data_IF_276808519095
#
_entry.id   IF_276808519095
#
_cell.length_a   1.000
_cell.length_b   1.000
_cell.length_c   1.000
_cell.angle_alpha   90.00
_cell.angle_beta   90.00
_cell.angle_gamma   90.00
#
_symmetry.space_group_name_H-M   'P 1'
#
loop_
_entity.id
_entity.type
_entity.pdbx_description
1 polymer ?
#
# COMPACT_ATOMS: atom_id res chain seq x y z
N UNK A 1 -25.11 -7.79 23.25
CA UNK A 1 -25.07 -8.12 21.78
C UNK A 1 -25.65 -7.21 21.29
N UNK A 2 -24.99 -6.53 20.57
CA UNK A 2 -25.17 -4.90 19.41
C UNK A 2 -25.63 -5.76 18.34
N UNK A 3 -26.49 -6.38 17.62
CA UNK A 3 -27.56 -5.80 16.93
C UNK A 3 -27.52 -4.24 16.37
N UNK A 4 -26.23 -3.71 16.03
CA UNK A 4 -26.19 -2.89 14.62
C UNK A 4 -25.77 -3.53 13.76
N UNK A 5 -26.19 -3.25 12.53
CA UNK A 5 -25.80 -4.28 11.25
C UNK A 5 -24.44 -3.88 11.20
N UNK A 6 -23.64 -5.17 10.67
CA UNK A 6 -22.46 -5.20 9.96
C UNK A 6 -23.30 -4.91 8.45
N UNK A 7 -23.48 -3.60 7.99
CA UNK A 7 -23.72 -3.42 6.64
C UNK A 7 -21.78 -3.20 6.17
N UNK A 8 -21.82 -4.74 5.43
CA UNK A 8 -21.01 -4.62 4.75
C UNK A 8 -21.03 -3.72 3.69
N UNK A 9 -20.02 -2.64 3.96
CA UNK A 9 -19.62 -1.21 3.42
C UNK A 9 -19.24 -2.17 1.60
N UNK A 10 -20.03 -1.35 0.53
CA UNK A 10 -19.65 -2.52 -0.65
C UNK A 10 -17.98 -2.06 -0.99
N UNK A 11 -17.32 -2.89 -1.27
CA UNK A 11 -15.92 -2.85 -1.23
C UNK A 11 -15.63 -3.53 -2.73
N UNK A 12 -15.30 -2.53 -3.69
CA UNK A 12 -14.64 -3.51 -4.94
C UNK A 12 -13.75 -4.58 -5.14
N UNK A 13 -14.16 -5.77 -5.77
CA UNK A 13 -13.09 -6.68 -6.03
C UNK A 13 -11.64 -6.46 -6.02
N UNK A 14 -11.37 -5.35 -7.08
CA UNK A 14 -9.78 -4.73 -6.62
C UNK A 14 -8.94 -5.05 -5.36
N UNK A 15 -10.09 -3.81 -4.32
CA UNK A 15 -9.34 -3.52 -2.77
C UNK A 15 -9.48 -4.79 -2.08
N UNK A 16 -10.48 -6.04 -2.21
CA UNK A 16 -10.62 -6.80 -1.67
C UNK A 16 -8.91 -8.14 -1.87
N UNK A 17 -9.12 -7.85 -3.11
CA UNK A 17 -7.73 -8.73 -3.68
C UNK A 17 -6.24 -8.32 -3.75
N UNK A 18 -5.98 -6.98 -2.62
CA UNK A 18 -5.00 -6.44 -2.26
C UNK A 18 -4.22 -7.62 -1.83
N UNK A 19 -2.71 -7.31 -1.76
CA UNK A 19 -2.11 -8.43 -1.10
C UNK A 19 -2.03 -8.09 0.68
N UNK A 20 -1.70 -9.26 1.29
CA UNK A 20 -1.74 -8.37 2.96
C UNK A 20 -0.51 -8.61 3.29
N UNK A 21 0.38 -9.32 2.45
CA UNK A 21 1.91 -8.62 2.72
C UNK A 21 2.79 -8.93 1.74
N UNK A 22 4.09 -8.28 1.81
CA UNK A 22 5.27 -8.50 0.30
C UNK A 22 5.12 -9.93 -0.33
N UNK A 23 5.25 -10.94 0.66
CA UNK A 23 5.22 -12.03 -0.15
C UNK A 23 4.70 -12.56 -1.06
N UNK A 24 3.24 -11.94 -1.39
CA UNK A 24 2.40 -12.20 -1.97
C UNK A 24 1.76 -11.11 -3.10
N UNK A 25 2.99 -10.26 -3.23
CA UNK A 25 2.94 -9.11 -4.07
C UNK A 25 3.26 -9.66 -5.29
N UNK A 26 2.62 -9.94 -6.50
CA UNK A 26 2.69 -9.99 -7.80
C UNK A 26 3.56 -9.41 -8.68
N UNK A 27 4.66 -9.63 -9.14
CA UNK A 27 5.50 -9.35 -9.91
C UNK A 27 6.75 -8.26 -9.64
N UNK A 28 7.44 -7.26 -9.87
CA UNK A 28 8.40 -5.99 -9.35
C UNK A 28 9.66 -7.10 -8.28
N UNK A 29 9.86 -8.33 -8.68
CA UNK A 29 11.17 -8.69 -8.49
C UNK A 29 12.10 -8.02 -8.07
N UNK A 30 12.57 -7.68 -9.57
CA UNK A 30 14.08 -6.97 -9.72
C UNK A 30 14.08 -5.56 -8.73
N UNK A 31 12.95 -5.54 -7.71
CA UNK A 31 12.83 -4.46 -6.82
C UNK A 31 12.71 -4.85 -5.78
N UNK A 32 11.79 -6.08 -5.17
CA UNK A 32 11.04 -7.11 -4.07
C UNK A 32 11.87 -7.89 -3.42
N UNK A 33 12.51 -8.59 -4.54
CA UNK A 33 13.21 -9.46 -4.14
C UNK A 33 14.25 -9.99 -3.00
N UNK A 34 14.61 -10.91 -2.10
CA UNK A 34 15.62 -10.58 -1.16
C UNK A 34 17.10 -10.11 -1.46
N UNK A 35 17.37 -9.25 -0.96
CA UNK A 35 18.50 -8.69 -1.02
C UNK A 35 19.03 -7.31 -1.72
N UNK A 36 17.67 -7.08 -2.21
CA UNK A 36 16.94 -6.20 -3.19
C UNK A 36 17.33 -4.81 -2.59
N UNK A 37 18.14 -3.28 -2.64
CA UNK A 37 18.26 -2.47 -1.41
C UNK A 37 16.79 -1.77 -1.15
N UNK A 38 15.90 -1.76 -2.00
CA UNK A 38 14.43 -1.58 -1.33
C UNK A 38 13.88 -2.55 -0.59
N UNK A 39 13.83 -3.59 -0.75
CA UNK A 39 13.58 -5.09 -0.06
C UNK A 39 14.23 -4.96 1.47
N UNK A 40 15.86 -4.80 1.68
CA UNK A 40 16.41 -4.58 2.80
C UNK A 40 15.65 -3.30 3.49
N UNK A 41 16.02 -1.96 2.60
CA UNK A 41 15.43 -0.61 3.39
C UNK A 41 13.78 -1.01 3.98
N UNK A 42 13.05 -1.91 3.21
CA UNK A 42 11.50 -2.16 4.05
C UNK A 42 11.50 -3.01 5.15
N UNK A 43 12.65 -4.07 4.89
CA UNK A 43 12.74 -5.07 6.49
C UNK A 43 13.89 -4.87 7.25
N UNK A 44 14.32 -3.89 7.16
CA UNK A 44 15.22 -2.86 8.28
C UNK A 44 14.29 -1.68 8.95
N UNK A 45 12.97 -1.42 8.31
CA UNK A 45 12.20 -0.46 8.21
C UNK A 45 13.05 1.39 8.30
N UNK A 46 13.92 1.03 7.52
CA UNK A 46 14.88 2.01 6.57
C UNK A 46 13.99 3.03 6.00
N UNK A 47 12.53 3.42 5.99
CA UNK A 47 12.00 3.57 5.00
C UNK A 47 12.39 5.39 4.22
N UNK A 48 12.69 6.12 3.27
CA UNK A 48 12.99 6.90 2.86
C UNK A 48 11.93 7.50 1.91
N UNK A 49 11.93 8.77 1.90
CA UNK A 49 11.15 9.48 0.99
C UNK A 49 11.17 8.66 -0.87
N UNK A 50 10.12 8.57 -1.50
CA UNK A 50 10.27 7.63 -2.25
C UNK A 50 8.76 8.31 -3.18
N UNK A 51 9.30 7.87 -5.11
CA UNK A 51 8.13 8.12 -5.94
C UNK A 51 7.87 7.16 -6.31
N UNK A 52 6.67 6.60 -6.09
CA UNK A 52 6.39 5.12 -7.54
C UNK A 52 5.89 5.28 -8.73
N UNK A 53 6.71 5.05 -9.71
CA UNK A 53 6.51 5.57 -10.89
C UNK A 53 6.14 4.32 -11.65
N UNK A 54 5.14 4.10 -12.54
CA UNK A 54 3.98 3.37 -13.48
C UNK A 54 3.14 3.35 -14.05
N UNK A 55 2.69 2.84 -14.73
CA UNK A 55 1.22 2.34 -15.61
C UNK A 55 -0.01 2.20 -14.81
N UNK A 56 -0.87 2.96 -14.92
CA UNK A 56 -1.93 2.69 -13.91
C UNK A 56 -2.30 0.85 -13.52
N UNK A 57 -2.73 0.23 -12.66
CA UNK A 57 -2.74 -1.04 -12.18
C UNK A 57 -1.55 -1.35 -11.94
N UNK A 58 -0.55 -1.30 -11.69
CA UNK A 58 0.88 -1.82 -11.60
C UNK A 58 0.72 -1.93 -9.65
N UNK A 59 0.17 -1.76 -9.04
CA UNK A 59 0.32 -2.20 -7.79
C UNK A 59 1.16 -0.79 -6.52
N UNK A 60 1.21 0.43 -7.29
CA UNK A 60 1.65 1.14 -6.83
C UNK A 60 1.51 2.12 -5.46
N UNK A 61 0.09 2.08 -5.44
CA UNK A 61 -1.04 2.47 -4.26
C UNK A 61 -0.99 1.19 -3.00
N UNK A 62 -1.00 -0.32 -3.78
CA UNK A 62 -1.14 -1.28 -3.01
C UNK A 62 0.38 -1.58 -1.97
N UNK A 63 1.44 -1.40 -3.05
CA UNK A 63 3.32 -1.35 -2.51
C UNK A 63 3.14 -0.03 -1.37
N UNK A 64 2.55 0.59 -1.50
CA UNK A 64 3.23 2.09 -0.37
C UNK A 64 2.36 1.43 0.69
N UNK A 65 1.01 0.65 0.75
CA UNK A 65 0.07 0.28 2.19
C UNK A 65 0.81 -0.90 2.48
N UNK A 66 1.46 -1.52 1.94
CA UNK A 66 2.50 -2.77 2.34
C UNK A 66 3.57 -3.03 3.31
N UNK A 67 4.00 -1.60 2.44
CA UNK A 67 6.00 -0.98 2.99
C UNK A 67 5.26 -0.47 4.70
N UNK A 68 3.68 0.64 4.33
CA UNK A 68 3.57 0.82 6.12
C UNK A 68 2.95 -0.49 6.88
N UNK A 69 2.40 -0.95 6.52
CA UNK A 69 2.22 -2.52 7.01
C UNK A 69 3.37 -3.18 7.86
N UNK A 70 4.29 -3.53 7.40
CA UNK A 70 5.72 -3.86 7.44
C UNK A 70 6.12 -3.17 7.94
N UNK A 71 6.44 -1.89 8.12
CA UNK A 71 7.37 -0.99 8.78
C UNK A 71 6.68 -0.28 10.10
N UNK A 72 5.36 -1.02 10.30
CA UNK A 72 4.46 -0.34 11.52
C UNK A 72 4.53 0.82 11.56
N UNK A 73 3.72 2.11 10.25
CA UNK A 73 3.61 3.43 10.27
C UNK A 73 2.38 3.51 9.69
N UNK A 74 1.93 4.67 10.83
CA UNK A 74 0.76 5.34 9.90
C UNK A 74 0.18 6.09 8.39
N UNK A 75 -0.44 4.85 7.39
CA UNK A 75 -0.92 5.25 6.22
C UNK A 75 -2.01 6.09 5.95
N UNK A 76 -1.54 7.00 5.68
CA UNK A 76 -2.41 8.30 4.57
C UNK A 76 -2.53 8.74 3.44
N UNK A 77 -3.48 8.31 2.94
CA UNK A 77 -3.74 8.57 1.37
C UNK A 77 -4.58 9.87 1.20
N UNK A 78 -3.53 10.26 0.18
CA UNK A 78 -4.27 11.85 -0.47
C UNK A 78 -3.96 11.92 -1.96
N UNK A 79 -5.23 11.83 -2.70
CA UNK A 79 -5.20 11.94 -4.20
C UNK A 79 -5.46 13.70 -4.74
N UNK A 80 -4.21 13.94 -5.36
CA UNK A 80 -3.81 14.71 -6.01
C UNK A 80 -5.01 15.33 -7.07
N UNK A 81 -5.99 14.32 -7.49
CA UNK A 81 -6.96 14.62 -7.84
C UNK A 81 -8.01 15.31 -7.27
N UNK A 82 -8.63 14.97 -6.31
CA UNK A 82 -9.71 15.03 -5.63
C UNK A 82 -8.99 15.85 -3.90
N UNK A 83 -7.54 16.45 -3.49
CA UNK A 83 -7.85 17.40 -2.62
C UNK A 83 -6.98 19.02 -3.29
N UNK A 84 -8.07 19.30 -2.10
CA UNK A 84 -7.35 21.03 -3.07
C UNK A 84 -5.90 21.29 -1.35
N UNK A 85 -6.14 22.48 -1.49
CA UNK A 85 -5.12 23.43 -0.35
C UNK A 85 -5.62 23.03 1.00
N UNK A 86 -6.88 22.86 1.40
CA UNK A 86 -7.41 22.53 2.62
C UNK A 86 -7.35 21.04 3.06
N UNK A 87 -7.10 20.56 2.40
CA UNK A 87 -7.04 18.80 2.87
C UNK A 87 -5.69 18.32 2.95
N UNK A 88 -4.76 19.29 3.03
CA UNK A 88 -3.13 19.30 2.91
C UNK A 88 -2.57 20.03 4.49
#
# INVERSE_FOLDING_TARGET
MSLFQNESIYQPLASRMRPLCLDHYVGQEHLLTTGKPLREAIDSSQLHSMVLWGPPGVGKTTLAKLIAEVCDVEFQSVSAVLAGVKDI
#
